data_IF_806168383794
#
_entry.id   IF_806168383794
#
_cell.length_a   1.000
_cell.length_b   1.000
_cell.length_c   1.000
_cell.angle_alpha   90.00
_cell.angle_beta   90.00
_cell.angle_gamma   90.00
#
_symmetry.space_group_name_H-M   'P 1'
#
loop_
_entity.id
_entity.type
_entity.pdbx_description
1 polymer ?
#
# COMPACT_ATOMS: atom_id res chain seq x y z
N UNK A 1 2.95 -9.36 15.66
CA UNK A 1 3.10 -9.71 14.08
C UNK A 1 4.29 -8.71 13.73
N UNK A 2 5.97 -9.39 13.18
CA UNK A 2 6.43 -9.01 11.67
C UNK A 2 5.89 -8.41 10.55
N UNK A 3 6.23 -7.42 9.97
CA UNK A 3 5.56 -6.97 8.35
C UNK A 3 6.72 -8.00 7.77
N UNK A 4 6.03 -8.61 6.69
CA UNK A 4 7.72 -9.16 5.87
C UNK A 4 7.81 -8.28 4.79
N UNK A 5 9.48 -8.45 4.43
CA UNK A 5 9.94 -7.39 3.37
C UNK A 5 9.23 -6.87 2.51
N UNK A 6 8.75 -7.31 1.98
CA UNK A 6 7.40 -6.80 0.63
C UNK A 6 6.59 -5.78 1.27
N UNK A 7 5.86 -6.59 1.99
CA UNK A 7 4.48 -5.33 2.80
C UNK A 7 5.25 -4.27 3.28
N UNK A 8 6.34 -4.36 4.00
CA UNK A 8 7.38 -2.98 4.73
C UNK A 8 7.55 -2.00 3.12
N UNK A 9 8.07 -3.10 2.60
CA UNK A 9 8.22 -1.74 0.74
C UNK A 9 7.15 -1.13 0.08
N UNK A 10 6.03 -2.04 0.26
CA UNK A 10 4.01 -1.32 0.18
C UNK A 10 3.79 -0.09 0.58
N UNK A 11 4.60 -0.10 2.26
CA UNK A 11 3.87 0.36 3.05
C UNK A 11 4.84 1.73 2.52
N UNK A 12 5.74 1.64 2.50
CA UNK A 12 7.29 2.74 2.45
C UNK A 12 6.31 3.64 0.92
N UNK A 13 5.97 2.73 -0.17
CA UNK A 13 5.85 3.44 -1.17
C UNK A 13 4.47 4.44 -1.25
N UNK A 14 3.07 3.56 -0.48
CA UNK A 14 2.15 4.15 -0.06
C UNK A 14 2.38 5.76 0.16
N UNK A 15 3.15 5.54 1.59
CA UNK A 15 3.79 6.69 1.95
C UNK A 15 4.73 7.92 1.17
N UNK A 16 5.21 7.66 0.49
CA UNK A 16 6.41 8.43 -0.55
C UNK A 16 5.05 8.68 -1.58
N UNK A 17 4.41 7.98 -2.24
CA UNK A 17 3.76 8.27 -3.59
C UNK A 17 2.50 9.30 -3.04
N UNK A 18 1.89 9.07 -1.68
CA UNK A 18 1.19 10.12 -1.69
C UNK A 18 1.62 11.49 -0.58
N UNK A 19 3.18 11.32 -0.50
CA UNK A 19 3.75 12.48 -0.02
C UNK A 19 4.22 13.40 -1.33
N UNK A 20 4.86 12.63 -2.30
CA UNK A 20 4.64 13.24 -3.26
C UNK A 20 4.06 13.62 -4.25
N UNK A 21 2.88 13.26 -4.61
CA UNK A 21 2.16 13.03 -5.53
C UNK A 21 0.88 13.94 -4.60
N UNK A 22 0.93 14.33 -3.44
CA UNK A 22 -0.45 14.94 -2.71
C UNK A 22 -1.42 14.28 -2.65
N UNK A 23 -1.86 13.06 -3.28
CA UNK A 23 -2.95 12.26 -3.36
C UNK A 23 -2.56 10.50 -3.15
N UNK A 24 -3.71 10.13 -2.18
CA UNK A 24 -3.62 8.81 -1.80
C UNK A 24 -3.19 7.74 -3.43
N UNK A 25 -2.19 7.16 -3.51
CA UNK A 25 -1.59 6.15 -4.94
C UNK A 25 -2.90 5.38 -5.12
N UNK A 26 -2.75 4.67 -6.32
CA UNK A 26 -3.82 3.54 -6.75
C UNK A 26 -3.05 2.43 -6.46
N UNK A 27 -3.27 1.21 -6.57
CA UNK A 27 -3.05 -0.52 -6.44
C UNK A 27 -1.94 -0.26 -7.71
N UNK A 28 -2.16 0.09 -8.44
CA UNK A 28 -1.10 -0.06 -9.90
C UNK A 28 0.04 1.34 -9.86
N UNK A 29 -0.05 1.91 -9.02
CA UNK A 29 1.06 3.17 -9.15
C UNK A 29 2.29 2.41 -7.75
N UNK A 30 1.51 1.87 -6.70
CA UNK A 30 2.45 1.32 -5.35
C UNK A 30 3.11 -0.24 -5.98
N UNK A 31 1.66 -1.17 -6.90
CA UNK A 31 2.57 -1.90 -7.66
C UNK A 31 4.23 -1.51 -8.56
N UNK A 32 4.20 -0.56 -9.41
CA UNK A 32 4.67 0.17 -10.09
C UNK A 32 6.37 0.61 -9.35
N UNK A 33 5.95 1.32 -8.59
CA UNK A 33 6.87 1.39 -7.48
C UNK A 33 7.32 0.48 -6.67
N UNK A 34 6.77 -0.58 -5.89
CA UNK A 34 7.75 -1.96 -5.63
C UNK A 34 8.25 -2.88 -6.44
N UNK A 35 7.82 -2.49 -7.89
CA UNK A 35 8.36 -3.84 -9.07
C UNK A 35 7.18 -4.73 -9.09
N UNK A 36 5.99 -4.99 -8.69
CA UNK A 36 5.08 -5.71 -8.55
C UNK A 36 4.25 -5.88 -9.96
N UNK A 37 4.50 -6.86 -10.67
CA UNK A 37 3.52 -6.91 -11.97
C UNK A 37 2.27 -7.24 -12.03
N UNK A 38 1.68 -7.79 -10.67
CA UNK A 38 0.59 -8.32 -10.60
C UNK A 38 -0.04 -7.62 -9.67
N UNK A 39 -1.47 -6.94 -9.71
CA UNK A 39 -2.20 -6.25 -8.90
C UNK A 39 -2.55 -6.84 -8.19
N UNK A 40 -2.96 -8.35 -8.19
CA UNK A 40 -3.49 -9.24 -7.12
C UNK A 40 -2.63 -9.41 -5.84
N UNK A 41 -1.27 -9.20 -6.32
CA UNK A 41 -0.46 -9.48 -5.18
C UNK A 41 0.08 -8.52 -4.41
N UNK A 42 -0.39 -7.47 -4.89
CA UNK A 42 -0.44 -5.79 -4.38
C UNK A 42 -1.50 -5.87 -3.31
N UNK A 43 -2.90 -6.31 -3.68
CA UNK A 43 -3.93 -6.60 -3.20
C UNK A 43 -3.43 -7.37 -1.79
N UNK A 44 -3.06 -8.32 -2.09
CA UNK A 44 -2.87 -9.30 -0.79
C UNK A 44 -1.84 -9.02 0.15
N UNK A 45 -1.04 -8.08 -0.24
CA UNK A 45 0.07 -7.65 1.17
C UNK A 45 -0.67 -6.45 1.63
N UNK A 46 -1.39 -5.96 0.53
CA UNK A 46 -2.70 -4.40 1.21
C UNK A 46 -3.27 -5.03 2.24
N UNK A 47 -4.22 -5.97 1.66
CA UNK A 47 -5.34 -6.18 3.02
C UNK A 47 -4.66 -7.52 4.22
N UNK A 48 -2.98 -7.43 4.09
CA UNK A 48 -2.27 -8.11 5.41
C UNK A 48 -2.31 -6.50 6.25
N UNK A 49 -1.66 -5.54 5.25
CA UNK A 49 -1.64 -3.99 5.96
C UNK A 49 -2.77 -3.97 6.49
N UNK A 50 -3.83 -3.47 6.18
CA UNK A 50 -5.26 -3.53 6.71
C UNK A 50 -5.48 -4.30 7.80
N UNK A 51 -5.41 -5.70 7.49
CA UNK A 51 -5.79 -6.63 8.86
C UNK A 51 -4.71 -6.35 10.16
N UNK A 52 -3.58 -6.10 9.66
CA UNK A 52 -2.72 -5.78 10.78
C UNK A 52 -2.52 -3.84 11.97
N UNK A 53 -3.37 -2.67 11.06
CA UNK A 53 -3.85 -1.77 11.23
C UNK A 53 -2.42 -0.54 10.78
N UNK A 54 -1.95 -1.02 9.64
CA UNK A 54 -0.99 0.10 9.44
C UNK A 54 -1.53 0.47 7.78
N UNK A 55 -2.40 -0.04 7.66
CA UNK A 55 -3.28 1.31 6.00
C UNK A 55 -4.83 0.88 6.54
N UNK A 56 -5.49 1.95 6.03
CA UNK A 56 -6.65 2.43 5.63
C UNK A 56 -7.12 2.44 4.34
N UNK A 57 -8.05 1.63 3.27
CA UNK A 57 -8.26 1.33 1.73
C UNK A 57 -9.90 1.13 1.89
N UNK A 58 -10.62 1.33 1.07
CA UNK A 58 -11.43 0.73 0.12
C UNK A 58 -11.54 -0.29 -0.69
N UNK A 59 -11.38 -1.59 -0.88
CA UNK A 59 -11.41 -2.29 -2.15
C UNK A 59 -12.24 -1.94 -3.12
N UNK A 60 -12.28 -1.82 -4.19
CA UNK A 60 -12.96 -0.99 -5.62
C UNK A 60 -13.11 0.35 -6.15
N UNK A 61 -12.28 1.57 -4.40
CA UNK A 61 -12.21 2.77 -4.71
C UNK A 61 -11.09 2.89 -4.67
N UNK A 62 -10.58 3.34 -5.75
CA UNK A 62 -9.31 4.24 -6.52
C UNK A 62 -8.83 5.27 -5.28
N UNK A 63 -8.01 5.98 -4.88
CA UNK A 63 -7.27 6.91 -4.28
C UNK A 63 -8.02 7.12 -2.84
N UNK A 64 -8.30 5.79 -2.15
CA UNK A 64 -8.55 5.76 -0.60
C UNK A 64 -8.11 5.01 0.38
N UNK A 65 -6.05 4.93 -0.17
CA UNK A 65 -5.20 4.01 0.79
C UNK A 65 -4.76 5.40 1.09
N UNK A 66 -4.87 5.24 2.73
CA UNK A 66 -3.95 5.83 3.19
C UNK A 66 -3.16 4.96 4.68
N UNK A 67 -1.92 5.30 4.92
CA UNK A 67 -1.32 5.29 6.32
C UNK A 67 -1.60 5.37 7.41
N UNK A 68 -2.04 4.88 8.42
CA UNK A 68 -2.61 4.85 9.71
C UNK A 68 -1.10 4.94 10.59
N UNK A 69 -0.11 3.81 10.50
CA UNK A 69 1.20 3.75 10.64
C UNK A 69 2.00 3.53 10.71
N UNK A 70 3.02 4.12 10.62
CA UNK A 70 4.26 3.86 10.24
C UNK A 70 5.02 2.44 11.09
N UNK A 71 5.84 1.79 10.29
CA UNK A 71 6.52 0.80 10.20
C UNK A 71 7.76 1.44 11.35
#
# INVERSE_FOLDING_TARGET
MELGKTSRRVLKAIAKLSSECGYPPTVQEIGDEVGLKSTSTVYGHLERLQKSGYISWQPAKPRTIRVLQED
#
